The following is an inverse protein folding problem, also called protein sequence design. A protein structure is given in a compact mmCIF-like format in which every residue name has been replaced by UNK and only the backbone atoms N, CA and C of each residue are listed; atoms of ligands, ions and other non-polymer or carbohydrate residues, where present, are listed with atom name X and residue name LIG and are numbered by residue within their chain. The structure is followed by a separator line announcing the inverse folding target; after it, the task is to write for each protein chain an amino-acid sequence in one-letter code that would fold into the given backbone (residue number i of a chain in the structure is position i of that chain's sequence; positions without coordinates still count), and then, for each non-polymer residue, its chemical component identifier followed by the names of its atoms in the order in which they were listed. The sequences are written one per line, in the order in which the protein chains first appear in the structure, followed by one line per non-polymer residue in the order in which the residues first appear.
data_IF_429233846845
#
_entry.id   IF_429233846845
#
_cell.length_a   1.000
_cell.length_b   1.000
_cell.length_c   1.000
_cell.angle_alpha   90.00
_cell.angle_beta   90.00
_cell.angle_gamma   90.00
#
_symmetry.space_group_name_H-M   'P 1'
#
loop_
_entity.id
_entity.type
_entity.pdbx_description
1 polymer ?
#
# COMPACT_ATOMS: atom_id res chain seq x y z
N UNK A 1 -49.97 -58.67 10.20
CA UNK A 1 -48.62 -58.93 9.58
C UNK A 1 -47.78 -57.77 10.40
N UNK A 2 -46.51 -57.79 10.35
CA UNK A 2 -45.81 -57.36 11.86
C UNK A 2 -45.73 -55.89 11.96
N UNK A 3 -46.16 -55.96 13.27
CA UNK A 3 -45.48 -54.52 14.04
C UNK A 3 -44.02 -54.09 14.36
N UNK A 4 -43.26 -53.58 14.45
CA UNK A 4 -41.74 -53.50 15.30
C UNK A 4 -41.91 -51.80 15.72
N UNK A 5 -41.87 -52.27 16.90
CA UNK A 5 -42.19 -51.06 18.19
C UNK A 5 -40.66 -51.03 18.81
N UNK A 6 -39.41 -50.07 19.31
CA UNK A 6 -38.37 -50.11 20.03
C UNK A 6 -38.18 -48.61 20.47
N UNK A 7 -37.93 -48.66 21.55
CA UNK A 7 -37.08 -47.39 21.91
C UNK A 7 -35.80 -47.46 22.59
N UNK A 8 -35.27 -46.38 22.47
CA UNK A 8 -34.23 -46.31 23.57
C UNK A 8 -33.68 -44.71 23.27
N UNK A 9 -33.57 -44.26 24.14
CA UNK A 9 -32.56 -43.20 25.31
C UNK A 9 -31.62 -42.74 24.93
N UNK A 10 -31.71 -41.21 25.39
CA UNK A 10 -30.78 -40.37 25.56
C UNK A 10 -30.11 -40.66 26.63
N UNK A 11 -28.58 -40.40 26.27
CA UNK A 11 -27.42 -40.43 27.34
C UNK A 11 -26.34 -38.94 27.56
N UNK A 12 -26.77 -38.53 28.50
CA UNK A 12 -26.14 -37.22 28.63
C UNK A 12 -24.87 -38.02 29.62
N UNK A 13 -23.49 -37.16 28.83
CA UNK A 13 -22.26 -37.81 29.89
C UNK A 13 -21.32 -36.41 29.93
N UNK A 14 -21.61 -35.79 31.21
CA UNK A 14 -20.76 -34.54 32.30
C UNK A 14 -19.45 -35.52 31.92
N UNK A 15 -18.68 -35.11 31.78
CA UNK A 15 -17.04 -35.22 33.05
C UNK A 15 -16.47 -34.02 32.89
N UNK A 16 -16.61 -33.96 34.49
CA UNK A 16 -15.82 -32.58 34.99
C UNK A 16 -14.08 -33.33 35.19
N UNK A 17 -12.81 -32.08 35.25
CA UNK A 17 -11.47 -31.97 35.75
C UNK A 17 -11.01 -33.09 35.83
N UNK A 18 -9.60 -32.95 35.21
CA UNK A 18 -8.65 -32.48 35.89
C UNK A 18 -7.57 -31.59 34.98
N UNK A 19 -6.86 -30.82 35.47
CA UNK A 19 -5.76 -29.95 35.31
C UNK A 19 -4.34 -30.64 35.36
N UNK A 20 -3.94 -31.15 34.12
CA UNK A 20 -2.58 -31.18 34.07
C UNK A 20 -1.75 -30.84 32.94
N UNK A 21 -0.35 -30.47 32.84
CA UNK A 21 0.24 -29.56 31.59
C UNK A 21 -0.25 -28.43 30.46
N UNK A 22 -0.22 -26.95 31.37
CA UNK A 22 -0.05 -25.67 31.43
C UNK A 22 1.14 -25.42 31.12
N UNK A 23 2.65 -25.99 31.87
CA UNK A 23 4.28 -25.31 32.08
C UNK A 23 4.57 -25.19 31.04
N UNK A 24 4.72 -26.34 29.62
CA UNK A 24 5.84 -26.09 28.79
C UNK A 24 6.11 -25.33 27.38
N UNK A 25 5.19 -24.49 28.09
CA UNK A 25 4.85 -23.57 26.62
C UNK A 25 5.53 -22.03 27.06
N UNK A 26 5.84 -21.41 28.53
CA UNK A 26 6.44 -20.73 28.90
C UNK A 26 7.77 -20.01 28.67
N UNK A 27 8.71 -20.85 27.86
CA UNK A 27 9.95 -20.56 27.56
C UNK A 27 10.39 -20.09 26.64
N UNK A 28 9.56 -19.97 25.65
CA UNK A 28 9.91 -19.34 23.98
C UNK A 28 9.13 -18.20 23.85
N UNK A 29 8.76 -17.19 25.07
CA UNK A 29 8.18 -15.82 24.65
C UNK A 29 9.34 -14.67 25.00
N UNK A 30 10.44 -14.74 24.91
CA UNK A 30 10.98 -13.99 24.99
C UNK A 30 12.35 -13.72 23.95
N UNK A 31 11.52 -13.02 23.02
CA UNK A 31 12.07 -11.71 21.79
C UNK A 31 11.12 -10.79 20.86
N UNK A 32 9.86 -10.32 22.31
CA UNK A 32 9.40 -9.31 21.41
C UNK A 32 10.02 -7.75 22.01
N UNK A 33 10.91 -7.20 20.67
CA UNK A 33 10.72 -5.67 20.64
C UNK A 33 10.18 -5.38 20.23
N UNK A 34 9.06 -4.64 20.89
CA UNK A 34 8.05 -3.70 20.28
C UNK A 34 7.41 -3.91 19.00
N UNK A 35 6.14 -4.83 19.38
CA UNK A 35 5.25 -4.83 18.25
C UNK A 35 4.41 -3.85 19.09
N UNK A 36 3.79 -3.01 18.55
CA UNK A 36 2.38 -2.08 19.01
C UNK A 36 1.55 -3.31 18.62
N UNK A 37 0.57 -2.52 19.46
CA UNK A 37 -0.78 -3.27 19.96
C UNK A 37 -1.96 -3.40 18.50
N UNK A 38 -2.62 -4.03 18.76
CA UNK A 38 -3.32 -4.33 16.82
C UNK A 38 -4.15 -3.46 16.77
N UNK A 39 -4.88 -2.47 17.60
CA UNK A 39 -5.69 -1.70 17.18
C UNK A 39 -4.93 -0.02 16.95
N UNK A 40 -3.65 -0.08 17.20
CA UNK A 40 -2.77 0.73 16.57
C UNK A 40 -2.23 1.39 15.13
N UNK A 41 -2.52 -0.14 14.19
CA UNK A 41 -2.55 -0.79 13.33
C UNK A 41 -3.92 -0.09 11.99
N UNK A 42 -5.06 -0.15 12.73
CA UNK A 42 -6.36 0.33 11.93
C UNK A 42 -6.20 1.87 11.76
N UNK A 43 -6.85 2.15 10.64
CA UNK A 43 -7.08 3.35 10.09
C UNK A 43 -8.74 3.90 10.43
N UNK A 44 -8.33 5.21 10.84
CA UNK A 44 -9.28 5.92 11.71
C UNK A 44 -10.44 5.77 10.38
N UNK A 45 -10.00 5.98 9.17
CA UNK A 45 -11.17 6.52 8.32
C UNK A 45 -10.51 6.05 6.98
N UNK A 46 -11.41 5.06 6.09
CA UNK A 46 -11.56 4.81 4.56
C UNK A 46 -12.22 4.93 3.65
N UNK A 47 -11.90 5.69 2.90
CA UNK A 47 -13.08 6.17 2.21
C UNK A 47 -12.66 5.72 0.54
N UNK A 48 -13.48 5.76 -0.37
CA UNK A 48 -13.27 5.29 -1.96
C UNK A 48 -14.03 6.25 -2.64
N UNK A 49 -13.92 7.17 -3.55
CA UNK A 49 -14.75 7.77 -4.50
C UNK A 49 -15.07 6.94 -6.26
N UNK A 50 -16.19 6.55 -5.62
CA UNK A 50 -16.88 5.19 -6.88
C UNK A 50 -18.00 6.44 -7.71
N UNK A 51 -18.21 6.37 -9.06
CA UNK A 51 -18.96 7.47 -9.63
C UNK A 51 -19.14 8.58 -9.13
N UNK A 52 -18.69 9.40 -8.56
CA UNK A 52 -18.57 10.73 -8.03
C UNK A 52 -19.52 10.60 -6.52
N UNK A 53 -19.71 9.89 -5.84
CA UNK A 53 -20.13 9.61 -4.28
C UNK A 53 -18.56 8.73 -3.78
N UNK A 54 -18.39 9.61 -2.19
CA UNK A 54 -17.79 9.08 -1.57
C UNK A 54 -18.73 7.51 -0.78
N UNK A 55 -17.66 6.67 -0.79
CA UNK A 55 -18.10 5.29 0.01
C UNK A 55 -17.22 5.23 1.47
N UNK A 56 -17.85 4.85 2.14
CA UNK A 56 -16.96 5.01 3.99
C UNK A 56 -16.96 3.32 3.90
N UNK A 57 -15.17 2.93 4.19
CA UNK A 57 -14.80 1.52 3.95
C UNK A 57 -14.60 1.07 5.29
N UNK A 58 -14.36 2.08 6.57
CA UNK A 58 -14.03 1.92 7.54
C UNK A 58 -14.11 0.92 8.63
N UNK A 59 -15.10 0.40 8.21
CA UNK A 59 -15.80 -1.12 9.26
C UNK A 59 -15.70 -2.16 8.93
N UNK A 60 -14.86 -2.41 7.34
CA UNK A 60 -14.52 -3.43 6.70
C UNK A 60 -13.69 -3.98 6.87
N UNK A 61 -12.45 -2.83 7.14
CA UNK A 61 -10.82 -3.52 7.77
C UNK A 61 -11.04 -4.75 9.24
N UNK A 62 -12.56 -4.09 9.84
CA UNK A 62 -12.51 -4.80 11.25
C UNK A 62 -13.45 -6.64 11.01
N UNK A 63 -13.53 -6.55 9.75
CA UNK A 63 -14.68 -7.76 9.72
C UNK A 63 -13.31 -8.34 8.62
N UNK A 64 -12.32 -8.33 7.90
CA UNK A 64 -11.26 -9.12 7.54
C UNK A 64 -9.90 -10.29 9.01
N UNK A 65 -10.10 -9.99 10.09
CA UNK A 65 -9.90 -10.09 11.04
C UNK A 65 -8.24 -10.44 10.90
N UNK A 66 -7.59 -9.97 9.79
CA UNK A 66 -6.22 -9.45 9.57
C UNK A 66 -5.39 -9.49 10.59
N UNK A 67 -4.10 -9.94 11.13
CA UNK A 67 -3.32 -9.31 11.47
C UNK A 67 -2.85 -8.40 10.78
N UNK A 68 -2.81 -6.67 10.85
CA UNK A 68 -2.56 -6.56 9.36
C UNK A 68 -0.92 -6.04 9.50
N UNK A 69 -0.94 -7.05 8.11
CA UNK A 69 0.14 -7.36 7.16
C UNK A 69 -0.15 -6.25 5.95
N UNK A 70 1.71 -5.98 5.96
CA UNK A 70 1.76 -4.98 5.16
C UNK A 70 2.57 -5.76 3.92
N UNK A 71 1.44 -6.61 2.85
CA UNK A 71 1.58 -6.74 1.38
C UNK A 71 2.04 -5.85 0.83
N UNK A 72 1.48 -4.55 0.61
CA UNK A 72 2.25 -3.66 -0.69
C UNK A 72 2.53 -2.93 -0.04
N UNK A 73 3.85 -2.51 -0.86
CA UNK A 73 4.30 -1.43 -0.07
C UNK A 73 5.00 -0.21 -1.39
N UNK A 74 4.65 0.89 -0.20
CA UNK A 74 4.53 2.21 -1.41
C UNK A 74 5.76 2.16 -2.30
N UNK A 75 6.13 2.66 -3.67
CA UNK A 75 7.39 2.51 -4.35
C UNK A 75 7.70 3.69 -4.55
N UNK A 76 8.74 3.69 -3.38
CA UNK A 76 9.81 4.84 -3.19
C UNK A 76 10.75 4.94 -4.49
N UNK A 77 10.91 3.82 -4.80
CA UNK A 77 12.28 3.99 -6.18
C UNK A 77 11.59 3.19 -7.16
N UNK A 78 10.77 4.39 -8.20
CA UNK A 78 10.25 3.54 -9.44
C UNK A 78 10.63 2.37 -9.91
N UNK A 79 12.36 2.92 -10.27
CA UNK A 79 13.49 2.56 -11.60
C UNK A 79 13.38 1.07 -11.15
N UNK A 80 13.27 0.65 -9.82
CA UNK A 80 13.24 -0.98 -9.42
C UNK A 80 12.00 -1.50 -9.07
N UNK A 81 11.04 -0.52 -9.47
CA UNK A 81 9.59 -1.48 -9.34
C UNK A 81 9.31 -1.88 -10.78
N UNK A 82 9.48 -3.05 -10.97
CA UNK A 82 8.92 -3.60 -11.99
C UNK A 82 8.98 -5.85 -12.27
N UNK A 83 8.09 -5.73 -13.13
CA UNK A 83 7.93 -7.05 -12.47
C UNK A 83 9.23 -8.00 -13.06
N UNK A 84 9.19 -8.78 -11.83
CA UNK A 84 10.60 -9.77 -12.02
C UNK A 84 11.78 -9.33 -11.23
N UNK A 85 12.00 -7.88 -10.90
CA UNK A 85 12.84 -7.45 -10.05
C UNK A 85 13.42 -7.87 -8.81
N UNK A 86 14.39 -8.64 -8.30
CA UNK A 86 14.76 -9.18 -7.30
C UNK A 86 15.57 -7.86 -5.98
N UNK A 87 14.89 -7.70 -5.31
CA UNK A 87 15.34 -7.12 -3.88
C UNK A 87 15.66 -8.06 -2.89
N UNK A 88 16.47 -7.09 -2.45
CA UNK A 88 17.14 -7.35 -0.90
C UNK A 88 15.71 -7.19 0.13
N UNK A 89 15.30 -8.58 1.21
CA UNK A 89 14.15 -8.06 1.66
C UNK A 89 14.55 -7.13 2.92
N UNK A 90 15.07 -6.65 3.41
CA UNK A 90 15.59 -5.52 4.22
C UNK A 90 15.50 -4.38 3.89
N UNK A 91 16.33 -4.28 2.30
CA UNK A 91 16.28 -2.77 1.11
C UNK A 91 14.27 -2.55 1.41
N UNK A 92 13.79 -3.43 0.85
CA UNK A 92 12.51 -3.22 0.67
C UNK A 92 11.68 -2.07 2.31
N UNK A 93 12.30 -3.01 3.32
CA UNK A 93 11.78 -2.37 4.68
C UNK A 93 11.97 -1.12 5.00
N UNK A 94 13.11 -0.54 4.06
CA UNK A 94 13.45 0.74 4.51
C UNK A 94 13.74 1.80 3.39
N UNK A 95 13.13 1.27 2.49
CA UNK A 95 12.52 2.21 0.84
C UNK A 95 13.39 2.39 -0.09
N UNK A 96 14.97 1.50 0.07
CA UNK A 96 16.58 1.56 -0.45
C UNK A 96 16.15 0.75 -1.78
N UNK A 97 15.52 -0.56 -1.47
CA UNK A 97 15.44 -1.32 -2.78
C UNK A 97 16.63 -1.48 -3.64
N UNK A 98 17.59 -2.54 -2.75
CA UNK A 98 18.79 -3.33 -3.14
C UNK A 98 18.36 -4.05 -4.09
N UNK A 99 19.14 -4.23 -5.59
CA UNK A 99 18.70 -5.39 -6.63
C UNK A 99 19.64 -6.83 -5.71
N UNK A 100 19.17 -7.77 -5.76
CA UNK A 100 20.37 -9.15 -5.35
C UNK A 100 20.38 -9.79 -6.52
N UNK A 101 19.84 -9.71 -7.60
CA UNK A 101 20.32 -10.03 -8.76
C UNK A 101 20.21 -9.15 -9.90
N UNK A 102 20.84 -9.54 -11.29
CA UNK A 102 20.55 -8.46 -12.27
C UNK A 102 19.92 -9.48 -13.60
N UNK A 103 19.38 -8.80 -14.65
CA UNK A 103 18.53 -9.57 -15.65
C UNK A 103 19.08 -11.23 -16.51
N UNK A 104 20.74 -10.91 -15.78
CA UNK A 104 21.43 -12.33 -16.48
C UNK A 104 21.11 -13.07 -15.69
N UNK A 105 21.19 -13.15 -14.95
CA UNK A 105 20.68 -14.28 -13.64
C UNK A 105 19.15 -14.69 -13.21
N UNK A 106 18.54 -14.19 -13.94
CA UNK A 106 16.37 -14.33 -13.67
C UNK A 106 16.20 -14.88 -14.84
N UNK A 107 15.00 -15.65 -15.12
CA UNK A 107 14.49 -15.85 -16.01
C UNK A 107 14.47 -15.36 -17.03
N UNK A 108 14.57 -15.80 -18.53
CA UNK A 108 14.83 -14.86 -19.62
C UNK A 108 13.21 -14.60 -20.35
N UNK A 109 12.57 -14.97 -19.75
CA UNK A 109 10.92 -14.52 -19.73
C UNK A 109 10.28 -14.52 -18.78
N UNK A 110 9.28 -13.44 -18.41
CA UNK A 110 7.95 -13.95 -17.34
C UNK A 110 6.31 -13.41 -18.57
N UNK A 111 5.87 -14.07 -18.22
CA UNK A 111 4.20 -13.83 -18.25
C UNK A 111 3.66 -12.92 -17.91
N UNK A 112 3.07 -12.03 -18.10
CA UNK A 112 2.20 -10.86 -17.37
C UNK A 112 1.11 -10.31 -17.81
N UNK A 113 0.24 -10.05 -16.59
CA UNK A 113 -1.34 -10.04 -16.63
C UNK A 113 -1.55 -8.30 -16.73
N UNK A 114 -2.41 -7.98 -17.25
CA UNK A 114 -3.12 -6.54 -16.65
C UNK A 114 -3.90 -6.62 -15.96
N UNK A 115 -4.97 -5.57 -15.35
CA UNK A 115 -6.60 -5.79 -14.78
C UNK A 115 -7.25 -4.94 -16.06
N UNK A 116 -6.46 -4.47 -16.89
CA UNK A 116 -7.27 -3.77 -18.15
C UNK A 116 -7.41 -5.22 -18.98
N UNK A 117 -8.95 -5.22 -19.90
CA UNK A 117 -9.42 -6.05 -20.89
C UNK A 117 -8.33 -6.16 -21.81
N UNK A 118 -7.25 -6.57 -21.42
CA UNK A 118 -6.46 -7.09 -22.98
C UNK A 118 -5.55 -7.65 -22.33
N UNK A 119 -4.72 -8.93 -23.58
CA UNK A 119 -3.98 -9.80 -23.38
C UNK A 119 -2.89 -9.66 -22.28
N UNK A 120 -2.51 -10.80 -22.00
CA UNK A 120 -1.44 -11.55 -21.16
C UNK A 120 0.12 -10.84 -22.58
N UNK A 121 1.42 -10.74 -21.73
CA UNK A 121 2.43 -10.35 -22.60
C UNK A 121 3.59 -11.68 -21.71
N UNK A 122 4.13 -11.28 -22.98
CA UNK A 122 5.56 -12.42 -22.45
C UNK A 122 6.58 -10.97 -22.42
N UNK A 123 6.83 -10.82 -21.52
CA UNK A 123 8.70 -10.03 -21.19
C UNK A 123 9.95 -10.47 -20.76
N UNK A 124 11.04 -10.13 -20.73
CA UNK A 124 12.29 -10.16 -19.93
C UNK A 124 12.04 -9.19 -18.48
N UNK A 125 12.08 -10.09 -17.41
CA UNK A 125 12.18 -9.35 -15.92
C UNK A 125 13.34 -8.27 -16.16
N UNK A 126 13.28 -6.70 -16.83
CA UNK A 126 13.66 -5.92 -17.45
C UNK A 126 12.54 -4.60 -16.70
N UNK A 127 13.54 -3.28 -16.25
CA UNK A 127 12.64 -2.35 -16.04
C UNK A 127 12.44 -1.80 -17.60
N UNK A 128 13.39 -1.92 -18.28
CA UNK A 128 12.94 -1.49 -20.14
C UNK A 128 11.15 -2.09 -21.10
N UNK A 129 11.54 -3.41 -20.52
CA UNK A 129 10.89 -4.34 -21.03
C UNK A 129 9.58 -4.40 -20.45
N UNK A 130 9.67 -4.05 -19.19
CA UNK A 130 8.71 -3.70 -18.53
C UNK A 130 7.52 -2.26 -19.00
N UNK A 131 7.97 -1.34 -18.87
CA UNK A 131 7.80 0.01 -19.32
C UNK A 131 7.25 -0.35 -20.84
N UNK A 132 7.55 -0.68 -21.96
CA UNK A 132 7.08 -1.30 -23.39
C UNK A 132 6.28 -1.64 -22.92
N UNK A 133 5.76 -2.88 -22.25
CA UNK A 133 4.95 -3.56 -22.58
C UNK A 133 3.28 -3.23 -21.63
N UNK A 134 4.01 -2.22 -20.75
CA UNK A 134 3.25 -1.28 -20.33
C UNK A 134 2.35 0.16 -21.22
N UNK A 135 3.46 0.48 -21.94
CA UNK A 135 2.80 1.68 -23.02
C UNK A 135 2.27 0.72 -24.07
N UNK A 136 2.57 -0.66 -24.81
CA UNK A 136 2.36 -1.07 -25.29
C UNK A 136 0.32 -1.25 -24.94
N UNK A 137 0.57 -2.12 -23.56
CA UNK A 137 -0.55 -2.30 -23.03
C UNK A 137 -1.83 -0.85 -23.51
N UNK A 138 -1.45 0.76 -23.29
CA UNK A 138 -1.92 1.51 -22.86
C UNK A 138 -2.52 2.02 -24.05
N UNK A 139 -1.83 1.70 -25.27
CA UNK A 139 -1.97 1.87 -26.48
C UNK A 139 -2.96 0.73 -27.11
N UNK A 140 -3.09 -0.24 -26.84
CA UNK A 140 -4.15 -1.37 -27.32
C UNK A 140 -5.14 -1.16 -26.56
N UNK A 141 -5.36 -0.52 -25.50
CA UNK A 141 -6.64 -0.33 -24.59
C UNK A 141 -7.37 0.24 -25.53
N UNK A 142 -6.48 0.95 -26.52
CA UNK A 142 -7.64 1.96 -27.68
C UNK A 142 -7.99 3.26 -27.18
N UNK A 143 -8.96 4.04 -28.15
CA UNK A 143 -9.76 5.04 -27.43
C UNK A 143 -10.23 5.05 -25.76
N UNK A 144 -10.60 4.19 -25.77
CA UNK A 144 -11.37 3.80 -24.11
C UNK A 144 -10.31 3.46 -22.97
N UNK A 145 -8.99 3.99 -23.51
CA UNK A 145 -8.41 4.14 -22.29
C UNK A 145 -8.20 5.13 -21.88
N UNK A 146 -9.49 5.97 -21.26
CA UNK A 146 -9.53 7.33 -21.32
C UNK A 146 -11.07 7.31 -20.40
N UNK A 147 -10.97 7.68 -19.30
CA UNK A 147 -12.94 7.11 -19.06
C UNK A 147 -12.87 7.10 -16.89
N UNK A 148 -14.37 7.94 -16.94
CA UNK A 148 -14.06 8.28 -15.08
C UNK A 148 -14.40 6.26 -14.71
N UNK A 149 -14.57 5.49 -15.47
CA UNK A 149 -14.93 4.23 -14.93
C UNK A 149 -14.09 3.21 -14.50
N UNK A 150 -12.72 3.54 -14.65
CA UNK A 150 -11.59 3.18 -13.79
C UNK A 150 -10.73 3.68 -13.07
N UNK A 151 -11.07 4.76 -12.41
CA UNK A 151 -10.42 5.52 -11.32
C UNK A 151 -11.29 5.13 -10.01
N UNK A 152 -10.23 3.66 -9.07
CA UNK A 152 -10.69 4.62 -7.51
C UNK A 152 -9.39 5.16 -7.12
N UNK A 153 -10.30 6.40 -6.82
CA UNK A 153 -9.82 7.18 -6.29
C UNK A 153 -9.91 7.02 -4.32
N UNK A 154 -8.69 6.06 -3.57
CA UNK A 154 -8.86 6.34 -2.21
C UNK A 154 -8.14 6.82 -1.51
N UNK A 155 -8.63 7.36 -0.44
CA UNK A 155 -7.99 8.05 0.73
C UNK A 155 -8.22 7.36 2.45
N UNK A 156 -7.21 6.90 2.95
CA UNK A 156 -7.57 6.54 4.32
C UNK A 156 -6.54 7.65 5.08
N UNK A 157 -7.30 7.72 6.68
CA UNK A 157 -6.68 8.72 7.44
C UNK A 157 -6.50 8.61 9.02
N UNK A 158 -5.73 8.56 9.56
CA UNK A 158 -5.38 8.00 11.27
C UNK A 158 -4.41 9.27 11.82
N UNK A 159 -4.85 9.61 13.00
CA UNK A 159 -4.28 10.34 14.03
C UNK A 159 -3.41 10.00 14.26
N UNK A 160 -2.00 10.16 14.53
CA UNK A 160 -0.43 10.08 15.08
C UNK A 160 -0.19 10.79 16.14
N UNK A 161 0.70 10.40 17.02
CA UNK A 161 1.71 10.90 17.80
C UNK A 161 3.11 10.73 17.43
N UNK A 162 3.51 10.05 17.07
CA UNK A 162 4.60 9.81 16.43
C UNK A 162 4.97 10.06 14.92
N UNK A 163 6.15 10.54 14.49
CA UNK A 163 5.77 10.34 12.68
C UNK A 163 6.22 9.22 11.73
N UNK A 164 7.03 7.94 12.88
CA UNK A 164 7.06 6.69 12.57
C UNK A 164 5.87 6.02 12.25
N UNK A 165 4.71 6.60 13.05
CA UNK A 165 3.33 5.71 12.68
C UNK A 165 2.90 5.80 11.26
N UNK A 166 3.48 7.42 10.21
CA UNK A 166 2.95 7.56 9.09
C UNK A 166 3.77 6.55 8.38
N UNK A 167 4.59 5.42 8.89
CA UNK A 167 5.30 4.74 8.04
C UNK A 167 4.15 3.22 7.40
N UNK A 168 3.24 3.21 8.08
CA UNK A 168 1.82 2.43 7.67
C UNK A 168 1.10 2.91 6.16
N UNK A 169 1.63 4.20 5.92
CA UNK A 169 0.80 5.07 4.13
C UNK A 169 2.11 4.15 3.55
N UNK A 170 3.26 3.65 3.74
CA UNK A 170 4.29 3.71 3.06
C UNK A 170 4.33 1.47 2.87
N UNK A 171 4.24 1.26 3.74
CA UNK A 171 4.33 -0.10 4.25
C UNK A 171 5.74 -0.44 4.48
N UNK A 172 6.40 0.31 4.62
CA UNK A 172 8.04 0.44 5.19
C UNK A 172 8.57 1.72 6.12
N UNK A 173 9.54 0.97 7.05
CA UNK A 173 10.34 1.87 7.84
C UNK A 173 10.78 2.97 7.44
N UNK A 174 10.52 4.24 6.69
CA UNK A 174 11.11 5.25 6.34
C UNK A 174 11.06 6.33 7.23
N UNK A 175 12.54 6.84 7.00
CA UNK A 175 12.82 7.98 8.33
C UNK A 175 11.69 9.41 7.41
N UNK A 176 10.61 9.56 8.19
CA UNK A 176 9.44 10.46 7.79
C UNK A 176 9.71 12.01 7.69
N UNK A 177 10.71 12.09 8.87
CA UNK A 177 11.75 13.83 9.05
C UNK A 177 12.24 13.83 7.72
N UNK A 178 13.35 13.02 7.53
CA UNK A 178 13.93 12.99 6.41
C UNK A 178 12.90 12.97 4.84
N UNK A 179 12.32 12.17 4.87
CA UNK A 179 11.37 12.34 3.61
C UNK A 179 10.87 13.09 3.36
N UNK A 180 10.15 13.99 4.09
CA UNK A 180 9.22 15.03 4.48
C UNK A 180 10.11 16.75 4.85
N UNK A 181 11.36 16.54 4.96
CA UNK A 181 12.00 17.49 5.20
C UNK A 181 11.82 18.44 6.41
N UNK A 182 10.92 17.65 7.25
CA UNK A 182 9.88 18.22 8.88
C UNK A 182 11.63 18.78 9.43
N UNK A 183 11.45 19.71 9.81
CA UNK A 183 12.73 20.39 10.62
C UNK A 183 12.24 20.31 12.38
N UNK A 184 12.08 18.85 12.26
CA UNK A 184 11.83 18.93 14.24
C UNK A 184 13.34 19.05 14.96
N UNK A 185 13.35 19.24 15.95
CA UNK A 185 14.22 18.90 16.85
C UNK A 185 14.47 17.37 17.20
N UNK A 186 15.31 17.17 16.08
CA UNK A 186 15.52 15.26 16.35
C UNK A 186 15.61 14.60 17.20
N UNK A 187 15.35 15.04 18.75
CA UNK A 187 15.45 13.99 19.69
C UNK A 187 14.12 13.26 20.42
N UNK A 188 13.07 13.82 19.71
CA UNK A 188 11.92 12.89 20.16
C UNK A 188 10.68 12.33 19.09
N UNK A 189 11.20 12.95 17.62
CA UNK A 189 9.99 12.11 16.70
C UNK A 189 8.79 12.05 17.12
N UNK A 190 8.68 12.99 17.85
CA UNK A 190 7.10 13.38 18.08
C UNK A 190 6.41 14.58 17.68
N UNK A 191 5.45 14.63 17.38
CA UNK A 191 4.54 15.72 16.76
C UNK A 191 4.87 17.07 17.73
N UNK A 192 4.42 18.37 17.34
CA UNK A 192 4.98 19.38 18.11
C UNK A 192 3.05 20.41 17.80
N UNK A 193 2.16 19.80 17.38
CA UNK A 193 0.94 20.10 17.39
C UNK A 193 -0.11 19.51 18.20
N UNK A 194 -1.14 20.19 18.44
CA UNK A 194 -2.14 19.66 19.22
C UNK A 194 -2.68 17.82 18.46
N UNK A 195 -3.03 18.62 17.47
CA UNK A 195 -3.59 17.06 16.51
C UNK A 195 -2.76 17.25 14.91
N UNK A 196 -2.13 16.03 15.02
CA UNK A 196 -1.67 15.68 13.62
C UNK A 196 -2.02 14.38 13.36
N UNK A 197 -2.81 14.28 11.84
CA UNK A 197 -2.79 13.16 11.39
C UNK A 197 -1.99 13.09 9.87
N UNK A 198 -1.74 11.92 9.18
CA UNK A 198 -1.60 11.00 8.09
C UNK A 198 -2.96 10.56 6.86
N UNK A 199 -2.56 11.23 5.84
CA UNK A 199 -3.36 10.65 4.67
C UNK A 199 -3.00 9.92 3.54
N UNK A 200 -3.17 8.56 3.45
CA UNK A 200 -2.65 7.82 2.49
C UNK A 200 -3.76 7.66 1.39
N UNK A 201 -3.41 8.31 -0.10
CA UNK A 201 -4.51 8.60 -0.98
C UNK A 201 -3.76 7.97 -2.45
N UNK A 202 -4.77 6.95 -3.05
CA UNK A 202 -3.95 6.78 -3.97
C UNK A 202 -4.86 6.84 -5.48
N UNK A 203 -4.74 6.86 -6.73
CA UNK A 203 -5.44 6.51 -7.73
C UNK A 203 -4.86 5.37 -8.67
N UNK A 204 -5.36 4.30 -8.22
CA UNK A 204 -5.00 3.04 -9.20
C UNK A 204 -5.66 3.63 -10.44
N UNK A 205 -4.53 3.39 -11.50
CA UNK A 205 -5.38 3.00 -12.67
C UNK A 205 -5.78 1.92 -13.31
N UNK A 206 -4.45 1.27 -12.84
CA UNK A 206 -4.64 -0.53 -13.42
C UNK A 206 -3.65 -1.23 -12.18
N UNK A 207 -3.73 -2.36 -12.62
CA UNK A 207 -2.21 -3.55 -11.90
C UNK A 207 -1.70 -3.84 -12.83
N UNK A 208 -0.91 -4.65 -12.93
CA UNK A 208 0.29 -5.44 -13.57
C UNK A 208 0.86 -5.95 -12.64
N UNK A 209 0.65 -7.85 -12.64
CA UNK A 209 1.10 -9.21 -12.48
C UNK A 209 1.70 -9.73 -13.16
N UNK A 210 2.71 -10.65 -12.37
CA UNK A 210 3.03 -11.83 -13.10
C UNK A 210 2.71 -13.16 -12.97
N UNK A 211 2.62 -14.25 -13.51
CA UNK A 211 2.92 -15.49 -13.42
C UNK A 211 4.17 -15.72 -12.28
N UNK A 212 3.75 -16.53 -11.55
CA UNK A 212 4.79 -17.57 -10.61
C UNK A 212 5.34 -18.43 -12.23
N UNK A 213 6.92 -18.24 -12.12
CA UNK A 213 7.64 -19.41 -12.99
C UNK A 213 7.34 -20.73 -12.71
N UNK A 214 6.67 -21.63 -14.08
CA UNK A 214 6.22 -22.40 -14.06
C UNK A 214 7.16 -23.65 -13.02
N UNK A 215 8.43 -23.70 -13.10
CA UNK A 215 9.60 -24.26 -12.00
C UNK A 215 9.65 -23.76 -10.43
N UNK A 216 8.55 -22.79 -10.65
CA UNK A 216 9.07 -21.87 -8.83
C UNK A 216 9.58 -21.52 -8.66
N UNK A 217 10.37 -20.93 -9.86
CA UNK A 217 12.15 -20.26 -9.54
C UNK A 217 12.25 -18.57 -10.55
N UNK A 218 12.34 -17.78 -9.80
CA UNK A 218 12.57 -16.42 -10.71
C UNK A 218 14.00 -16.32 -11.16
N UNK A 219 15.17 -17.05 -10.65
CA UNK A 219 16.02 -17.48 -11.29
C UNK A 219 16.26 -18.06 -12.51
N UNK A 220 17.55 -18.08 -13.30
CA UNK A 220 17.75 -19.19 -14.56
C UNK A 220 17.27 -20.21 -13.90
N UNK A 221 17.87 -21.09 -12.84
CA UNK A 221 18.10 -22.39 -12.32
C UNK A 221 18.27 -22.08 -10.96
N UNK A 222 17.92 -23.57 -10.47
CA UNK A 222 18.16 -23.69 -8.95
C UNK A 222 20.01 -23.66 -8.72
N UNK A 223 20.58 -23.95 -9.24
CA UNK A 223 22.30 -23.41 -8.86
C UNK A 223 22.32 -21.91 -8.85
N UNK A 224 22.06 -21.17 -9.53
CA UNK A 224 21.75 -19.91 -9.69
C UNK A 224 20.90 -19.16 -8.43
N UNK A 225 19.67 -19.83 -8.21
CA UNK A 225 19.07 -19.49 -7.07
C UNK A 225 19.77 -19.14 -5.58
N UNK A 226 20.80 -20.30 -5.46
CA UNK A 226 21.17 -20.69 -4.47
C UNK A 226 22.75 -19.84 -3.83
N UNK A 227 22.51 -19.29 -5.11
CA UNK A 227 23.93 -17.85 -5.39
C UNK A 227 23.41 -16.75 -4.23
N UNK A 228 22.07 -16.81 -4.07
CA UNK A 228 21.74 -15.70 -3.76
C UNK A 228 20.54 -15.37 -2.53
N UNK A 229 19.80 -16.97 -2.33
CA UNK A 229 19.01 -17.47 -0.80
C UNK A 229 19.56 -16.55 0.16
N UNK A 230 21.16 -16.60 0.45
CA UNK A 230 21.38 -16.23 1.84
C UNK A 230 21.01 -14.63 1.66
N UNK A 231 20.61 -13.72 1.11
CA UNK A 231 20.25 -12.58 0.77
C UNK A 231 19.07 -12.34 1.29
N UNK A 232 18.17 -13.09 1.20
CA UNK A 232 16.10 -13.16 1.24
C UNK A 232 15.64 -12.24 0.38
N UNK A 233 16.16 -13.20 -1.02
CA UNK A 233 15.81 -12.65 -2.15
C UNK A 233 14.41 -12.67 -2.18
N UNK A 234 13.32 -11.10 -2.81
CA UNK A 234 12.17 -10.92 -2.98
C UNK A 234 12.03 -10.71 -3.97
N UNK A 235 11.41 -11.17 -5.21
CA UNK A 235 10.69 -10.93 -6.60
C UNK A 235 9.91 -10.00 -6.17
N UNK A 236 9.84 -8.83 -7.43
CA UNK A 236 7.98 -7.84 -7.50
C UNK A 236 7.53 -8.93 -8.36
N UNK A 237 6.31 -9.23 -8.05
CA UNK A 237 5.02 -9.89 -8.38
C UNK A 237 3.87 -9.02 -9.40
N UNK A 238 3.53 -8.38 -9.01
CA UNK A 238 2.48 -7.50 -8.48
C UNK A 238 2.92 -5.79 -8.86
N UNK A 239 2.50 -5.05 -9.72
CA UNK A 239 2.81 -3.34 -9.54
C UNK A 239 1.33 -2.57 -9.59
N UNK A 240 0.97 -2.03 -8.96
CA UNK A 240 -0.41 -0.61 -9.09
C UNK A 240 0.56 0.63 -9.62
N UNK A 241 0.18 0.90 -11.13
CA UNK A 241 0.40 1.51 -11.87
C UNK A 241 -0.70 2.77 -11.70
N UNK A 242 -0.47 4.38 -11.56
CA UNK A 242 -1.58 5.30 -10.59
C UNK A 242 -0.57 6.76 -9.48
N UNK A 243 -0.90 7.26 -9.07
CA UNK A 243 -0.31 8.01 -8.39
C UNK A 243 -0.51 7.98 -7.26
N UNK A 244 0.14 8.13 -6.26
CA UNK A 244 -0.22 8.18 -4.90
C UNK A 244 0.88 9.50 -4.01
N UNK A 245 -0.26 9.74 -3.28
CA UNK A 245 0.37 10.57 -1.90
C UNK A 245 0.24 10.27 -0.66
N UNK A 246 1.15 10.44 -0.06
CA UNK A 246 1.00 10.44 1.50
C UNK A 246 1.35 11.82 2.26
N UNK A 247 0.01 12.50 3.06
CA UNK A 247 -0.13 13.65 3.30
C UNK A 247 0.13 13.84 4.79
N UNK A 248 1.27 14.51 5.23
CA UNK A 248 0.93 15.01 6.95
C UNK A 248 0.06 16.11 7.04
N UNK A 249 -0.66 16.54 7.92
CA UNK A 249 -1.40 17.32 8.41
C UNK A 249 -0.76 17.93 10.03
N UNK A 250 -0.35 18.93 10.11
CA UNK A 250 -0.77 19.44 11.28
C UNK A 250 -1.59 20.80 11.65
N UNK A 251 -2.17 20.55 13.13
CA UNK A 251 -3.18 22.02 12.69
C UNK A 251 -3.79 21.59 15.04
N UNK A 252 -4.45 23.04 15.04
CA UNK A 252 -4.59 23.79 16.44
C UNK A 252 -6.02 23.18 16.71
N UNK A 253 -6.44 22.45 15.54
CA UNK A 253 -8.01 22.40 15.65
C UNK A 253 -8.18 20.79 15.82
N UNK A 254 -9.60 20.00 16.20
CA UNK A 254 -9.61 18.71 16.74
C UNK A 254 -9.64 18.30 15.43
N UNK A 255 -9.11 16.60 15.74
CA UNK A 255 -9.48 15.92 14.78
C UNK A 255 -10.30 15.47 14.30
N UNK A 256 -11.66 15.88 15.06
CA UNK A 256 -13.18 15.34 13.66
C UNK A 256 -13.18 16.50 12.80
N UNK A 257 -12.85 18.04 13.25
CA UNK A 257 -13.01 19.15 12.88
C UNK A 257 -11.63 19.17 11.61
N UNK A 258 -10.64 18.87 11.51
CA UNK A 258 -9.44 18.54 10.33
C UNK A 258 -9.94 17.93 9.89
N UNK A 259 -10.10 16.81 10.26
CA UNK A 259 -10.19 15.19 8.97
C UNK A 259 -11.68 15.42 8.19
N UNK A 260 -12.84 15.85 8.57
CA UNK A 260 -13.84 16.52 8.17
C UNK A 260 -13.10 17.62 7.21
N UNK A 261 -12.96 17.97 7.31
CA UNK A 261 -12.24 19.16 6.29
C UNK A 261 -11.20 18.82 5.17
N UNK A 262 -10.36 18.13 5.65
CA UNK A 262 -10.08 17.49 4.40
C UNK A 262 -10.71 16.43 3.57
N UNK A 263 -11.84 15.68 4.56
CA UNK A 263 -12.75 14.68 3.67
C UNK A 263 -13.61 15.74 2.63
N UNK A 264 -13.87 16.90 3.14
CA UNK A 264 -14.84 17.90 1.82
C UNK A 264 -13.41 18.20 1.11
N UNK A 265 -12.64 18.81 1.26
CA UNK A 265 -11.65 19.05 0.18
C UNK A 265 -11.02 18.09 -0.73
N UNK A 266 -11.58 16.91 -0.68
CA UNK A 266 -10.90 15.57 -1.67
C UNK A 266 -12.64 15.71 -2.48
N UNK A 267 -13.61 15.37 -1.87
CA UNK A 267 -14.75 15.49 -2.07
C UNK A 267 -15.04 16.63 -3.12
N UNK A 268 -14.76 17.91 -2.93
CA UNK A 268 -15.02 18.64 -3.83
C UNK A 268 -13.89 18.62 -5.18
N UNK A 269 -12.36 18.65 -4.72
CA UNK A 269 -11.72 18.25 -5.76
C UNK A 269 -11.95 17.10 -6.83
N UNK A 270 -12.43 16.25 -6.37
CA UNK A 270 -12.46 14.94 -7.11
C UNK A 270 -13.77 14.71 -7.96
N UNK A 271 -14.56 14.89 -6.97
CA UNK A 271 -16.13 14.74 -7.45
C UNK A 271 -16.38 15.70 -8.74
N UNK A 272 -16.51 17.20 -7.76
CA UNK A 272 -17.16 18.40 -8.58
C UNK A 272 -15.71 19.20 -9.50
N UNK A 273 -14.80 18.69 -9.69
CA UNK A 273 -13.55 19.43 -9.90
C UNK A 273 -13.15 20.31 -10.06
N UNK A 274 -13.35 21.12 -8.78
CA UNK A 274 -13.42 22.38 -8.38
C UNK A 274 -13.22 22.68 -6.68
N UNK A 275 -12.22 23.15 -6.38
CA UNK A 275 -12.49 22.94 -4.52
C UNK A 275 -13.02 24.01 -4.45
N UNK A 276 -14.08 24.25 -4.57
CA UNK A 276 -15.38 24.87 -3.98
C UNK A 276 -15.78 24.74 -2.44
N UNK A 277 -14.97 25.12 -1.37
CA UNK A 277 -15.19 25.28 0.02
C UNK A 277 -15.79 25.94 0.53
N UNK A 278 -16.60 25.85 1.64
CA UNK A 278 -17.46 26.92 2.69
C UNK A 278 -16.02 27.53 3.44
N UNK A 279 -16.03 29.24 3.52
CA UNK A 279 -15.14 29.38 4.32
C UNK A 279 -14.08 29.22 5.82
N UNK A 280 -15.46 28.34 6.33
CA UNK A 280 -14.91 27.98 7.76
C UNK A 280 -13.55 26.79 7.30
N UNK A 281 -14.27 25.80 6.14
CA UNK A 281 -13.55 24.72 5.96
C UNK A 281 -11.97 25.58 5.13
N UNK A 282 -12.02 26.35 4.85
CA UNK A 282 -11.15 26.99 4.10
C UNK A 282 -10.01 27.51 4.61
N UNK A 283 -10.28 28.15 5.69
CA UNK A 283 -9.87 28.69 7.02
C UNK A 283 -8.68 27.80 7.46
N UNK A 284 -9.56 26.81 7.80
CA UNK A 284 -9.08 25.74 8.78
C UNK A 284 -7.61 25.17 7.68
N UNK A 285 -8.17 24.68 6.21
CA UNK A 285 -7.08 24.31 5.96
C UNK A 285 -5.50 25.33 5.35
N UNK A 286 -5.97 26.11 5.54
CA UNK A 286 -4.77 27.04 5.39
C UNK A 286 -3.94 27.32 6.56
N UNK A 287 -5.11 27.18 7.44
CA UNK A 287 -3.79 27.49 8.86
C UNK A 287 -3.24 26.04 9.51
N UNK A 288 -3.55 25.01 9.08
CA UNK A 288 -2.52 23.48 8.91
C UNK A 288 -1.84 23.90 8.22
N UNK A 289 -0.67 22.97 8.50
CA UNK A 289 0.69 22.52 8.09
C UNK A 289 0.53 21.33 7.01
N UNK A 290 0.68 21.94 6.01
CA UNK A 290 0.34 20.66 5.44
C UNK A 290 1.73 20.14 4.83
N UNK A 291 2.29 19.33 4.62
CA UNK A 291 3.46 18.26 4.09
C UNK A 291 2.53 17.44 2.66
N UNK A 292 3.14 17.34 1.59
CA UNK A 292 2.59 16.03 0.83
C UNK A 292 3.73 15.33 0.03
N UNK A 293 4.23 14.41 0.55
CA UNK A 293 4.92 13.59 -0.56
C UNK A 293 4.09 12.67 -1.80
N UNK A 294 4.49 12.87 -2.61
CA UNK A 294 3.86 12.27 -4.28
C UNK A 294 4.28 11.44 -5.10
N UNK A 295 4.17 10.08 -5.41
CA UNK A 295 4.80 9.28 -6.09
C UNK A 295 3.89 9.00 -7.13
N UNK A 296 4.28 9.83 -8.72
CA UNK A 296 3.42 10.11 -9.83
C UNK A 296 2.73 11.18 -10.46
N UNK A 297 3.40 12.31 -10.85
CA UNK A 297 3.09 13.37 -11.00
C UNK A 297 3.32 13.82 -12.78
N UNK A 298 3.12 14.95 -12.98
CA UNK A 298 3.46 15.50 -14.16
C UNK A 298 4.78 15.79 -14.33
N UNK A 299 5.65 14.60 -14.96
CA UNK A 299 6.94 15.02 -15.83
C UNK A 299 8.30 15.08 -15.19
N UNK A 300 8.47 14.92 -14.19
CA UNK A 300 9.70 13.97 -13.31
C UNK A 300 9.34 12.36 -12.91
N UNK A 301 10.36 11.72 -12.98
CA UNK A 301 10.42 10.53 -12.40
C UNK A 301 11.13 10.53 -11.18
N UNK A 302 10.79 11.64 -10.28
CA UNK A 302 10.62 11.76 -8.79
C UNK A 302 9.63 12.04 -7.87
N UNK A 303 9.48 11.22 -7.02
CA UNK A 303 9.00 12.01 -5.83
C UNK A 303 8.96 13.43 -5.04
N UNK A 304 8.20 14.23 -4.81
CA UNK A 304 8.17 15.68 -4.48
C UNK A 304 7.51 15.51 -3.50
N UNK A 305 8.45 16.83 -2.42
CA UNK A 305 7.62 17.28 -1.40
C UNK A 305 6.74 18.42 -1.63
N UNK A 306 5.81 18.91 -1.59
CA UNK A 306 5.19 20.04 -1.32
C UNK A 306 4.30 20.43 -0.63
N UNK A 307 4.43 21.71 0.14
CA UNK A 307 3.75 22.25 1.10
C UNK A 307 2.55 23.12 1.33
N UNK A 308 1.92 22.81 2.01
CA UNK A 308 0.61 24.17 2.45
C UNK A 308 -0.52 24.10 1.73
N UNK A 309 -1.71 24.89 1.73
CA UNK A 309 -2.83 24.18 1.48
C UNK A 309 -3.10 24.48 -0.68
N UNK A 310 -2.35 25.51 -0.59
CA UNK A 310 -2.05 25.79 -2.40
C UNK A 310 -1.55 24.47 -3.10
N UNK A 311 -0.42 23.68 -2.46
CA UNK A 311 -0.07 22.90 -3.35
C UNK A 311 -1.03 21.39 -3.09
N UNK A 312 -1.71 21.37 -1.93
CA UNK A 312 -2.93 20.61 -1.79
C UNK A 312 -3.97 20.88 -2.80
N UNK A 313 -4.20 21.78 -2.93
CA UNK A 313 -5.63 22.40 -4.02
C UNK A 313 -4.97 21.27 -5.71
N UNK A 314 -3.49 21.88 -5.89
CA UNK A 314 -2.91 21.66 -7.04
C UNK A 314 -2.98 19.97 -7.18
N UNK A 315 -2.06 19.66 -6.51
CA UNK A 315 -2.65 18.50 -6.73
C UNK A 315 -4.11 17.28 -6.70
N UNK A 316 -4.63 17.73 -6.11
CA UNK A 316 -6.19 17.58 -6.38
C UNK A 316 -6.87 17.88 -7.44
N UNK A 317 -6.88 19.02 -7.86
CA UNK A 317 -7.41 19.31 -8.97
C UNK A 317 -6.97 18.90 -10.40
N UNK A 318 -5.20 19.40 -10.90
CA UNK A 318 -4.55 18.75 -11.58
C UNK A 318 -4.18 16.76 -11.33
N UNK A 319 -5.09 16.35 -10.49
CA UNK A 319 -4.51 15.21 -9.65
C UNK A 319 -5.41 14.45 -10.82
N UNK A 320 -6.32 14.69 -11.57
CA UNK A 320 -7.88 13.66 -12.20
C UNK A 320 -7.53 13.22 -13.59
N UNK A 321 -6.71 13.70 -14.45
CA UNK A 321 -6.79 13.76 -15.42
C UNK A 321 -5.69 12.56 -16.24
N UNK A 322 -6.12 10.73 -15.87
CA UNK A 322 -5.36 9.61 -16.82
C UNK A 322 -5.44 10.05 -18.09
N UNK A 323 -4.03 9.89 -18.44
CA UNK A 323 -4.40 9.79 -20.55
C UNK A 323 -3.29 9.19 -20.83
N UNK A 324 -3.39 8.63 -22.54
CA UNK A 324 -2.30 8.08 -22.96
C UNK A 324 -0.79 8.69 -22.76
N UNK A 325 -1.00 9.88 -22.25
CA UNK A 325 0.36 10.53 -22.33
C UNK A 325 0.55 10.84 -20.51
N UNK A 326 -0.69 10.76 -19.88
CA UNK A 326 -0.18 10.45 -18.45
C UNK A 326 -0.87 9.36 -18.08
N UNK A 327 -0.05 7.95 -18.04
CA UNK A 327 -0.47 7.27 -18.00
C UNK A 327 -0.43 6.38 -15.91
N UNK A 328 0.59 7.44 -15.56
CA UNK A 328 0.94 6.99 -13.95
C UNK A 328 2.41 6.22 -13.99
N UNK A 329 2.39 6.39 -13.13
CA UNK A 329 3.77 5.25 -12.68
C UNK A 329 3.50 4.24 -11.41
N UNK A 330 4.49 3.24 -11.29
CA UNK A 330 4.85 2.06 -10.27
C UNK A 330 4.58 2.87 -9.11
N UNK A 331 3.15 3.35 -8.11
CA UNK A 331 2.96 3.80 -6.92
C UNK A 331 3.09 2.71 -5.96
N UNK A 332 2.89 1.79 -6.33
CA UNK A 332 3.38 0.50 -5.35
C UNK A 332 3.12 -0.69 -5.56
N UNK A 333 3.81 -1.91 -5.11
CA UNK A 333 3.61 -3.65 -5.35
C UNK A 333 3.87 -4.44 -3.95
N UNK A 334 3.86 -5.34 -4.68
CA UNK A 334 3.42 -6.52 -4.05
C UNK A 334 4.91 -7.60 -4.26
N UNK A 335 5.53 -8.29 -3.52
CA UNK A 335 6.87 -9.02 -3.45
C UNK A 335 6.07 -10.35 -2.90
N UNK A 336 7.04 -11.63 -3.60
CA UNK A 336 6.96 -12.74 -3.11
C UNK A 336 8.29 -13.18 -3.09
N UNK A 337 8.87 -13.96 -1.81
CA UNK A 337 9.95 -14.66 -1.78
C UNK A 337 10.34 -15.55 -2.64
N UNK A 338 11.55 -15.34 -3.24
CA UNK A 338 12.35 -16.30 -4.50
C UNK A 338 12.68 -17.91 -3.59
N UNK A 339 13.12 -17.86 -2.31
CA UNK A 339 12.71 -18.93 -1.67
C UNK A 339 11.32 -19.91 -2.13
N UNK A 340 10.07 -19.74 -1.56
CA UNK A 340 9.36 -20.67 -1.99
C UNK A 340 7.94 -19.97 -2.39
N UNK A 341 7.83 -18.71 -2.90
CA UNK A 341 6.70 -17.83 -3.59
C UNK A 341 5.83 -17.53 -2.46
N UNK A 342 6.06 -17.37 -1.25
CA UNK A 342 5.42 -16.47 -0.16
C UNK A 342 5.10 -15.38 -0.29
N UNK A 343 3.85 -14.73 -0.23
CA UNK A 343 3.82 -13.60 -0.48
C UNK A 343 4.91 -12.67 0.62
N UNK A 344 5.86 -11.99 0.02
CA UNK A 344 6.60 -10.84 0.78
C UNK A 344 5.27 -10.17 2.50
N UNK A 345 5.73 -10.22 3.22
CA UNK A 345 5.24 -9.08 4.42
C UNK A 345 6.49 -7.98 4.70
N UNK A 346 6.03 -7.00 4.74
CA UNK A 346 7.07 -6.12 5.10
C UNK A 346 6.75 -5.76 6.56
N UNK A 347 7.93 -5.35 7.35
CA UNK A 347 8.02 -5.22 8.84
C UNK A 347 8.26 -4.17 9.29
N UNK A 348 7.08 -3.45 9.75
CA UNK A 348 7.05 -2.11 9.92
C UNK A 348 7.22 -2.01 11.26
N UNK A 349 7.86 -0.48 11.90
CA UNK A 349 8.09 -0.39 13.11
C UNK A 349 7.17 0.92 13.41
N UNK A 350 6.30 1.11 14.59
CA UNK A 350 5.12 2.38 14.52
C UNK A 350 5.62 2.49 15.78
#
# INVERSE_FOLDING_TARGET
MKKYFYFAIVFLVMFSCENEDLDEISSKANNTANIAPLSSLYYDGIYEIRDGKEVDLTLQQYLSRSTQEFYEIASLNPAYTYLGSVLQAESINTGEYRSVAYPNALKPEIRIAFSLPIKSRVIKPKFTSFNDAVIDAITDAGKDFSGKQSQVFSYKMKEFNYYKEVNMAFGANIKIGQLFSITTSVESDKKQSNTALFVDFSQIYFNVAMDIPDDGNIFLNETERQKYLNQKPVYVNSVNMGRKGVMIVESEESYSEISVSIRAAFNAGIVNGELSLDSKTKEMLKRAQIYIYIIGGNGEDAAKVVTGFPAFQDFIIKGGVYSKEIYGVPISFSGANAADNSMFISQIKI
#
